data_IF_003677002923
#
_entry.id   IF_003677002923
#
_cell.length_a   1.000
_cell.length_b   1.000
_cell.length_c   1.000
_cell.angle_alpha   90.00
_cell.angle_beta   90.00
_cell.angle_gamma   90.00
#
_symmetry.space_group_name_H-M   'P 1'
#
loop_
_entity.id
_entity.type
_entity.pdbx_description
1 polymer ?
#
# COMPACT_ATOMS: atom_id res chain seq x y z
N UNK A 1 -13.39 9.34 11.67
CA UNK A 1 -13.23 8.31 11.08
C UNK A 1 -13.79 6.87 12.07
N UNK A 2 -14.54 6.60 12.23
CA UNK A 2 -14.76 5.13 13.08
C UNK A 2 -14.73 4.13 12.20
N UNK A 3 -13.33 3.56 12.55
CA UNK A 3 -13.50 2.03 11.96
C UNK A 3 -14.45 1.36 12.81
N UNK A 4 -15.38 0.69 12.38
CA UNK A 4 -15.90 0.10 12.64
C UNK A 4 -16.17 -2.06 12.49
N UNK A 5 -15.42 -2.23 13.45
CA UNK A 5 -15.06 -3.77 13.22
C UNK A 5 -14.14 -4.46 11.96
N UNK A 6 -14.09 -5.42 12.04
CA UNK A 6 -12.83 -6.20 11.02
C UNK A 6 -13.38 -6.30 9.61
N UNK A 7 -14.26 -5.66 9.32
CA UNK A 7 -15.31 -5.49 7.91
C UNK A 7 -14.68 -4.06 7.07
N UNK A 8 -13.47 -4.49 5.86
CA UNK A 8 -13.32 -3.08 5.25
C UNK A 8 -13.87 -2.57 4.39
N UNK A 9 -15.18 -2.21 5.17
CA UNK A 9 -16.51 -1.46 4.98
C UNK A 9 -16.05 0.11 5.61
N UNK A 10 -16.10 1.31 4.18
CA UNK A 10 -15.88 2.54 4.73
C UNK A 10 -17.17 3.03 4.15
N UNK A 11 -17.56 4.39 4.53
CA UNK A 11 -18.51 5.40 4.30
C UNK A 11 -17.77 6.75 4.10
N UNK A 12 -18.14 7.38 3.32
CA UNK A 12 -17.80 8.98 3.07
C UNK A 12 -16.75 9.50 3.79
N UNK A 13 -15.55 9.54 3.57
CA UNK A 13 -14.52 10.53 4.11
C UNK A 13 -14.33 11.62 3.49
N UNK A 14 -13.82 13.29 4.15
CA UNK A 14 -13.47 14.11 3.10
C UNK A 14 -12.18 14.13 2.83
N UNK A 15 -11.75 13.48 1.57
CA UNK A 15 -10.45 13.23 1.43
C UNK A 15 -10.44 14.34 0.51
N UNK A 16 -8.87 14.60 -0.11
CA UNK A 16 -8.79 15.27 -1.43
C UNK A 16 -9.06 14.28 -2.99
N UNK A 17 -9.63 15.28 -3.41
CA UNK A 17 -10.28 14.84 -4.52
C UNK A 17 -9.42 13.80 -6.01
N UNK A 18 -8.89 14.31 -6.22
CA UNK A 18 -8.22 13.60 -6.76
C UNK A 18 -7.15 12.59 -6.11
N UNK A 19 -6.96 12.10 -5.20
CA UNK A 19 -7.21 10.71 -4.72
C UNK A 19 -8.30 9.87 -4.55
N UNK A 20 -9.62 10.18 -4.57
CA UNK A 20 -11.39 9.37 -4.44
C UNK A 20 -10.77 9.07 -5.62
N UNK A 21 -10.97 7.79 -5.28
CA UNK A 21 -11.79 5.96 -5.95
C UNK A 21 -13.31 6.41 -6.53
N UNK A 22 -13.51 5.80 -7.84
CA UNK A 22 -14.73 6.19 -8.59
C UNK A 22 -15.80 5.76 -7.28
N UNK A 23 -15.85 4.42 -7.11
CA UNK A 23 -16.74 4.09 -6.08
C UNK A 23 -17.03 4.72 -4.79
N UNK A 24 -15.58 5.75 -3.91
CA UNK A 24 -16.17 6.27 -3.75
C UNK A 24 -17.19 7.70 -3.70
N UNK A 25 -17.16 8.19 -4.67
CA UNK A 25 -17.92 9.29 -5.64
C UNK A 25 -19.43 8.88 -5.28
N UNK A 26 -19.61 7.66 -5.08
CA UNK A 26 -21.39 6.91 -5.32
C UNK A 26 -21.91 7.09 -4.12
N UNK A 27 -21.00 7.30 -3.14
CA UNK A 27 -21.52 7.53 -1.42
C UNK A 27 -22.45 5.95 -1.14
N UNK A 28 -21.44 4.75 -1.97
CA UNK A 28 -22.46 4.04 -0.93
C UNK A 28 -20.94 3.16 -0.24
N UNK A 29 -21.17 1.93 0.64
CA UNK A 29 -20.13 1.33 1.15
C UNK A 29 -19.36 0.76 0.59
N UNK A 30 -18.27 1.15 0.94
CA UNK A 30 -17.14 0.51 -0.56
C UNK A 30 -15.54 -0.08 0.41
N UNK A 31 -14.77 -0.82 -0.08
CA UNK A 31 -14.03 -1.58 0.35
C UNK A 31 -12.50 -0.28 0.15
N UNK A 32 -11.79 -0.22 1.41
CA UNK A 32 -10.95 0.45 2.00
C UNK A 32 -9.74 -0.06 1.47
N UNK A 33 -9.65 -1.22 1.44
CA UNK A 33 -7.90 -1.82 0.52
C UNK A 33 -7.92 -1.07 -1.06
N UNK A 34 -9.65 -1.14 -1.58
CA UNK A 34 -9.24 -1.17 -2.89
C UNK A 34 -9.40 0.26 -3.61
N UNK A 35 -9.68 1.05 -2.19
CA UNK A 35 -9.62 2.18 -2.40
C UNK A 35 -8.19 3.33 -2.00
N UNK A 36 -7.47 2.46 -1.33
CA UNK A 36 -6.37 2.61 -0.69
C UNK A 36 -5.33 2.21 -1.97
N UNK A 37 -5.73 1.25 -3.21
CA UNK A 37 -4.92 0.73 -3.97
C UNK A 37 -5.20 1.50 -5.15
N UNK A 38 -6.45 2.38 -5.31
CA UNK A 38 -6.57 3.65 -6.02
C UNK A 38 -5.67 4.69 -6.10
N UNK A 39 -5.37 5.08 -4.79
CA UNK A 39 -4.82 6.43 -4.14
C UNK A 39 -3.04 5.93 -4.33
N UNK A 40 -2.59 5.04 -4.23
CA UNK A 40 -1.31 4.45 -4.80
C UNK A 40 -1.39 4.49 -6.28
N UNK A 41 -2.11 4.32 -6.91
CA UNK A 41 -2.11 4.43 -8.61
C UNK A 41 -2.23 6.01 -9.11
N UNK A 42 -2.90 6.76 -8.13
CA UNK A 42 -2.69 8.36 -8.48
C UNK A 42 -1.42 8.63 -8.12
N UNK A 43 -1.14 8.59 -6.96
CA UNK A 43 0.20 8.69 -6.46
C UNK A 43 1.51 8.79 -7.26
N UNK A 44 1.32 7.34 -7.73
CA UNK A 44 2.74 7.04 -8.47
C UNK A 44 2.70 7.69 -10.01
N UNK A 45 1.28 7.62 -10.70
CA UNK A 45 1.38 8.74 -11.60
C UNK A 45 1.84 9.62 -11.60
N UNK A 46 1.56 10.36 -10.71
CA UNK A 46 1.56 11.84 -10.11
C UNK A 46 3.82 12.19 -9.95
N UNK A 47 4.12 11.05 -9.24
CA UNK A 47 5.53 10.57 -9.26
C UNK A 47 5.96 10.62 -10.65
N UNK A 48 5.51 9.93 -11.51
CA UNK A 48 6.18 9.38 -12.72
C UNK A 48 5.97 10.79 -13.57
N UNK A 49 4.80 10.92 -13.86
CA UNK A 49 4.38 12.19 -15.01
C UNK A 49 4.36 13.59 -14.21
N UNK A 50 4.66 14.00 -13.19
CA UNK A 50 4.20 15.27 -12.67
C UNK A 50 2.75 16.20 -12.24
N UNK A 51 1.70 14.98 -12.62
CA UNK A 51 0.35 15.87 -13.46
C UNK A 51 -0.42 14.66 -12.22
N UNK A 52 -1.53 14.39 -12.17
CA UNK A 52 -3.10 13.75 -11.78
C UNK A 52 -3.94 13.39 -13.46
N UNK A 53 -3.95 11.96 -12.92
CA UNK A 53 -4.67 11.59 -14.30
C UNK A 53 -5.84 12.06 -14.72
N UNK A 54 -6.76 12.60 -13.69
CA UNK A 54 -8.06 13.00 -13.64
C UNK A 54 -8.38 14.39 -13.23
N UNK A 55 -7.12 14.95 -13.00
CA UNK A 55 -7.53 16.33 -12.54
C UNK A 55 -8.49 17.49 -13.70
N UNK A 56 -9.85 17.91 -12.95
CA UNK A 56 -10.70 18.58 -13.70
C UNK A 56 -10.44 20.37 -13.64
N UNK A 57 -11.41 21.24 -14.06
CA UNK A 57 -10.90 22.43 -13.73
C UNK A 57 -11.84 22.76 -12.50
N UNK A 58 -13.15 22.02 -12.05
CA UNK A 58 -13.52 22.03 -11.14
C UNK A 58 -13.74 21.14 -10.31
N UNK A 59 -13.98 20.70 -9.04
CA UNK A 59 -14.50 19.11 -8.36
C UNK A 59 -15.17 18.74 -8.77
N UNK A 60 -16.27 19.09 -9.67
CA UNK A 60 -17.16 18.13 -9.86
C UNK A 60 -17.11 17.61 -11.17
N UNK A 61 -16.27 18.52 -12.23
CA UNK A 61 -15.29 18.02 -13.61
C UNK A 61 -14.41 16.91 -13.38
N UNK A 62 -13.26 16.93 -11.97
CA UNK A 62 -12.60 16.16 -11.47
C UNK A 62 -13.40 14.61 -11.23
N UNK A 63 -14.25 14.50 -10.49
CA UNK A 63 -15.46 13.34 -9.95
C UNK A 63 -15.62 12.82 -11.09
N UNK A 64 -16.04 13.53 -12.23
CA UNK A 64 -17.03 12.87 -13.66
C UNK A 64 -16.38 12.44 -14.77
N UNK A 65 -14.67 12.96 -14.24
CA UNK A 65 -13.06 12.22 -15.20
C UNK A 65 -12.43 11.07 -14.56
N UNK A 66 -12.85 11.33 -12.88
CA UNK A 66 -12.54 9.97 -12.24
C UNK A 66 -13.17 8.86 -12.38
N UNK A 67 -14.97 9.29 -12.73
CA UNK A 67 -15.59 7.93 -12.94
C UNK A 67 -15.69 7.39 -14.28
N UNK A 68 -15.90 8.58 -15.15
CA UNK A 68 -16.20 8.41 -16.55
C UNK A 68 -14.55 8.26 -17.73
N UNK A 69 -13.70 9.12 -17.70
CA UNK A 69 -12.74 9.22 -18.12
C UNK A 69 -11.52 7.82 -18.08
N UNK A 70 -11.32 7.68 -19.34
CA UNK A 70 -10.19 6.34 -19.56
C UNK A 70 -8.80 6.87 -18.65
N UNK A 71 -7.93 5.94 -18.80
CA UNK A 71 -6.57 6.23 -18.38
C UNK A 71 -5.62 6.76 -19.25
N UNK A 72 -5.26 7.78 -19.26
CA UNK A 72 -4.28 8.27 -20.45
C UNK A 72 -2.88 7.77 -20.10
N UNK A 73 -2.05 7.10 -20.58
CA UNK A 73 -0.78 6.89 -20.68
C UNK A 73 0.60 6.93 -22.20
N UNK A 74 1.96 8.08 -22.03
CA UNK A 74 2.16 7.72 -23.09
C UNK A 74 2.79 6.81 -23.37
N UNK A 75 2.62 6.63 -25.01
CA UNK A 75 3.18 5.53 -25.90
C UNK A 75 4.46 5.06 -25.59
N UNK A 76 5.12 5.97 -25.27
CA UNK A 76 7.06 5.78 -24.66
C UNK A 76 7.21 4.96 -23.88
N UNK A 77 6.25 4.96 -23.03
CA UNK A 77 6.66 4.33 -21.62
C UNK A 77 6.74 3.07 -21.22
N UNK A 78 7.47 2.62 -20.29
CA UNK A 78 7.80 1.25 -20.14
C UNK A 78 6.55 0.25 -20.07
N UNK A 79 6.54 -0.52 -20.45
CA UNK A 79 5.32 -1.50 -21.14
C UNK A 79 4.67 -1.92 -19.57
N UNK A 80 5.67 -2.19 -18.56
CA UNK A 80 5.63 -2.93 -17.36
C UNK A 80 4.54 -2.07 -16.66
N UNK A 81 4.91 -0.94 -16.66
CA UNK A 81 4.96 0.09 -15.95
C UNK A 81 3.31 0.96 -16.26
N UNK A 82 3.06 0.62 -17.33
CA UNK A 82 2.00 1.06 -17.99
C UNK A 82 0.53 -0.05 -17.39
N UNK A 83 1.49 -1.54 -17.49
CA UNK A 83 0.49 -2.49 -17.05
C UNK A 83 0.14 -2.36 -15.36
N UNK A 84 0.89 -1.87 -14.64
CA UNK A 84 0.79 -1.78 -13.50
C UNK A 84 0.39 -0.37 -13.24
N UNK A 85 0.46 0.72 -14.14
CA UNK A 85 -0.63 1.73 -13.81
C UNK A 85 -2.42 1.79 -14.20
N UNK A 86 -2.43 1.11 -14.96
CA UNK A 86 -3.67 0.63 -15.84
C UNK A 86 -4.49 -0.58 -14.68
N UNK A 87 -3.75 -1.35 -13.77
CA UNK A 87 -4.37 -2.16 -12.65
C UNK A 87 -4.97 -1.85 -11.73
N UNK A 88 -3.45 -0.98 -11.37
CA UNK A 88 -4.14 -0.11 -10.27
C UNK A 88 -5.25 0.89 -9.91
N UNK A 89 -5.24 1.61 -11.39
CA UNK A 89 -6.41 2.75 -11.55
C UNK A 89 -7.37 2.02 -12.64
N UNK A 90 -7.97 0.66 -12.47
CA UNK A 90 -8.99 0.25 -12.72
C UNK A 90 -10.25 0.86 -12.11
N UNK A 91 -10.70 1.13 -12.62
CA UNK A 91 -12.48 1.72 -12.38
C UNK A 91 -13.37 1.13 -11.70
N UNK A 92 -13.49 -0.56 -12.12
CA UNK A 92 -13.77 -1.95 -11.40
C UNK A 92 -12.91 -1.94 -9.85
N UNK A 93 -13.38 -1.78 -8.66
CA UNK A 93 -13.07 -2.15 -7.86
C UNK A 93 -12.64 -4.04 -7.94
N UNK A 94 -13.40 -4.76 -8.36
CA UNK A 94 -13.17 -5.97 -8.12
C UNK A 94 -12.10 -6.58 -9.31
N UNK A 95 -11.87 -5.68 -10.65
CA UNK A 95 -11.24 -6.38 -11.09
C UNK A 95 -9.97 -5.42 -10.63
N UNK A 96 -9.68 -4.45 -10.28
CA UNK A 96 -8.84 -3.73 -9.49
C UNK A 96 -7.52 -4.54 -8.96
N UNK A 97 -6.46 -4.29 -9.23
CA UNK A 97 -4.73 -5.24 -8.33
C UNK A 97 -4.81 -5.06 -6.69
N UNK A 98 -4.75 -6.01 -6.38
CA UNK A 98 -4.73 -5.96 -5.12
C UNK A 98 -2.97 -5.27 -4.81
N UNK A 99 -3.23 -4.67 -3.46
CA UNK A 99 -1.66 -4.59 -2.56
C UNK A 99 -0.79 -5.46 -2.70
N UNK A 100 -1.01 -6.73 -2.93
CA UNK A 100 -0.35 -7.94 -2.29
C UNK A 100 -0.07 -8.19 -3.90
N UNK A 101 -0.72 -8.29 -4.72
CA UNK A 101 -0.23 -8.52 -6.07
C UNK A 101 1.10 -7.35 -6.80
N UNK A 102 0.48 -6.14 -6.33
CA UNK A 102 1.51 -5.05 -6.59
C UNK A 102 2.88 -5.41 -6.28
N UNK A 103 2.86 -5.49 -5.13
CA UNK A 103 4.00 -6.03 -4.43
C UNK A 103 5.22 -7.12 -4.97
N UNK A 104 4.33 -7.91 -5.73
CA UNK A 104 5.22 -9.20 -6.70
C UNK A 104 4.68 -8.85 -7.95
N UNK A 105 4.72 -7.31 -8.55
CA UNK A 105 4.64 -6.95 -9.83
C UNK A 105 6.13 -6.93 -10.28
N UNK A 106 6.26 -7.11 -11.82
CA UNK A 106 7.87 -7.35 -12.25
C UNK A 106 8.28 -5.53 -11.79
N UNK A 107 7.30 -4.95 -12.62
CA UNK A 107 8.28 -3.43 -12.29
C UNK A 107 8.80 -2.77 -10.96
N UNK A 108 7.75 -3.80 -9.75
CA UNK A 108 8.05 -3.08 -8.47
C UNK A 108 9.32 -4.16 -8.25
N UNK A 109 9.51 -5.37 -8.48
CA UNK A 109 10.74 -6.31 -7.74
C UNK A 109 11.58 -5.65 -8.94
N UNK A 110 11.75 -5.55 -10.05
CA UNK A 110 12.89 -5.04 -10.96
C UNK A 110 13.67 -6.18 -10.90
N UNK A 111 14.99 -6.51 -10.78
CA UNK A 111 16.46 -6.94 -10.42
C UNK A 111 16.83 -7.43 -9.59
N UNK A 112 15.97 -6.82 -8.22
CA UNK A 112 16.88 -6.44 -7.38
C UNK A 112 15.92 -7.74 -6.08
N UNK A 113 14.97 -8.13 -6.60
CA UNK A 113 14.05 -9.71 -6.02
C UNK A 113 13.03 -8.57 -5.29
N UNK A 114 12.15 -9.40 -4.07
CA UNK A 114 11.27 -9.09 -3.66
C UNK A 114 11.33 -8.15 -2.10
N UNK A 115 10.65 -7.00 -2.41
CA UNK A 115 10.53 -5.86 -0.86
C UNK A 115 10.86 -6.63 -0.09
N UNK A 116 11.59 -6.50 1.07
CA UNK A 116 12.20 -7.13 2.30
C UNK A 116 10.53 -6.29 3.33
N UNK A 117 10.24 -7.07 3.44
CA UNK A 117 9.45 -7.03 4.41
C UNK A 117 9.62 -6.02 5.86
N UNK A 118 9.35 -4.87 5.30
CA UNK A 118 9.52 -4.05 6.78
C UNK A 118 8.57 -4.43 7.91
N UNK A 119 9.23 -5.20 9.00
CA UNK A 119 8.10 -5.57 10.26
C UNK A 119 7.84 -4.53 10.86
N UNK A 120 6.44 -4.11 11.34
CA UNK A 120 6.02 -2.85 12.37
C UNK A 120 7.71 -3.00 13.42
N UNK A 121 7.69 -1.71 13.76
CA UNK A 121 8.62 -1.72 15.35
C UNK A 121 7.94 -2.55 16.30
N UNK A 122 6.98 -2.36 16.74
CA UNK A 122 5.71 -3.01 17.32
C UNK A 122 6.25 -4.48 17.43
N UNK A 123 6.19 -5.45 15.70
CA UNK A 123 6.38 -6.56 16.22
C UNK A 123 7.91 -7.15 16.35
N UNK A 124 8.85 -5.28 16.09
CA UNK A 124 10.04 -5.99 16.56
C UNK A 124 10.76 -6.22 17.98
N UNK A 125 9.53 -5.22 18.61
CA UNK A 125 10.04 -5.54 20.10
C UNK A 125 9.19 -6.63 20.81
N UNK A 126 8.30 -7.39 20.10
CA UNK A 126 7.80 -8.40 20.04
C UNK A 126 9.11 -9.80 20.05
N UNK A 127 9.68 -9.93 19.17
CA UNK A 127 10.29 -10.97 18.72
C UNK A 127 12.01 -10.55 19.61
N UNK A 128 12.40 -9.69 20.08
CA UNK A 128 13.54 -9.30 20.92
C UNK A 128 13.29 -9.54 22.64
N UNK A 129 11.80 -9.88 22.58
CA UNK A 129 11.87 -10.24 23.84
C UNK A 129 11.56 -11.76 24.70
N UNK A 130 11.62 -12.76 23.29
CA UNK A 130 11.22 -14.16 23.38
C UNK A 130 13.13 -14.97 23.40
N UNK A 131 14.00 -13.86 23.74
CA UNK A 131 15.51 -14.63 23.19
C UNK A 131 16.23 -14.67 25.16
N UNK A 132 15.76 -14.79 26.06
CA UNK A 132 16.39 -14.90 27.02
C UNK A 132 17.44 -15.92 27.22
N UNK A 133 18.49 -16.18 27.25
CA UNK A 133 19.63 -16.75 27.57
C UNK A 133 19.05 -17.84 29.01
N UNK A 134 18.57 -18.66 28.71
CA UNK A 134 18.66 -20.14 30.09
C UNK A 134 19.84 -20.16 30.65
N UNK A 135 20.71 -19.40 31.08
CA UNK A 135 21.80 -19.83 32.13
C UNK A 135 21.36 -20.41 33.61
N UNK A 136 21.76 -21.97 33.16
CA UNK A 136 20.74 -22.78 34.87
C UNK A 136 22.10 -23.86 34.69
N UNK A 137 22.76 -23.16 36.34
CA UNK A 137 23.44 -23.64 36.99
C UNK A 137 24.91 -24.95 37.01
N UNK A 138 25.83 -24.42 37.56
CA UNK A 138 26.77 -25.13 38.54
C UNK A 138 27.58 -25.97 37.42
N UNK A 139 28.81 -25.56 37.91
CA UNK A 139 29.79 -26.35 38.64
C UNK A 139 31.34 -26.12 39.07
N UNK A 140 32.12 -26.25 40.05
CA UNK A 140 32.95 -26.15 40.76
C UNK A 140 34.06 -26.79 40.50
N UNK A 141 35.56 -25.88 40.96
CA UNK A 141 37.16 -26.38 40.76
C UNK A 141 37.88 -25.45 41.94
N UNK A 142 38.05 -25.74 43.17
CA UNK A 142 38.79 -24.90 43.83
C UNK A 142 40.35 -25.04 43.49
N UNK A 143 41.22 -23.72 43.71
CA UNK A 143 42.44 -24.25 44.37
C UNK A 143 43.21 -23.22 44.69
N UNK A 144 43.89 -23.24 46.08
CA UNK A 144 44.20 -22.58 47.08
C UNK A 144 45.26 -21.45 46.72
N UNK A 145 45.70 -20.14 47.59
CA UNK A 145 46.57 -19.31 47.76
C UNK A 145 46.52 -19.80 48.80
N UNK A 146 48.28 -20.15 49.26
CA UNK A 146 49.04 -20.16 50.62
C UNK A 146 49.97 -18.90 50.31
N UNK A 147 50.84 -18.37 51.02
CA UNK A 147 51.61 -17.46 51.27
C UNK A 147 51.34 -15.75 50.65
#
# INVERSE_FOLDING_TARGET
MVLQDDNDELRRSPGTPVFTAPECCLGVIYHGKAADTWAVGVTLYCMILGQYPFLGETLHDTYDKIVNNPLVLPDEMNAELKDLLEGLLCKDPALRITLDAVTNHTWVIGDDGPIPQYLCWCKRSSMQKGREPSDGSNDSTGINLTE
#
